data_IF_593268625719
#
_entry.id   IF_593268625719
#
_cell.length_a   1.000
_cell.length_b   1.000
_cell.length_c   1.000
_cell.angle_alpha   90.00
_cell.angle_beta   90.00
_cell.angle_gamma   90.00
#
_symmetry.space_group_name_H-M   'P 1'
#
loop_
_entity.id
_entity.type
_entity.pdbx_description
1 polymer ?
#
# COMPACT_ATOMS: atom_id res chain seq x y z
N UNK A 1 -5.53 7.20 -21.77
CA UNK A 1 -7.00 7.45 -22.26
C UNK A 1 -6.18 9.26 -22.14
N UNK A 2 -5.63 9.75 -21.04
CA UNK A 2 -5.15 11.01 -20.99
C UNK A 2 -4.42 11.29 -22.60
N UNK A 3 -3.75 10.43 -22.52
CA UNK A 3 -2.66 10.74 -23.67
C UNK A 3 -3.45 10.79 -25.19
N UNK A 4 -4.16 9.69 -25.12
CA UNK A 4 -5.17 9.32 -26.53
C UNK A 4 -6.03 10.72 -26.70
N UNK A 5 -6.67 11.20 -25.90
CA UNK A 5 -7.73 11.84 -25.82
C UNK A 5 -6.96 13.38 -26.31
N UNK A 6 -5.71 13.76 -25.80
CA UNK A 6 -4.66 14.86 -25.80
C UNK A 6 -5.42 15.62 -24.79
N UNK A 7 -5.79 15.24 -23.62
CA UNK A 7 -6.29 15.78 -22.58
C UNK A 7 -5.27 15.81 -21.38
N UNK A 8 -3.95 16.36 -21.52
CA UNK A 8 -3.20 16.60 -20.26
C UNK A 8 -2.36 17.99 -20.67
N UNK A 9 -1.58 18.56 -19.73
CA UNK A 9 -0.91 19.68 -20.08
C UNK A 9 0.80 19.38 -19.86
N UNK A 10 1.51 19.96 -20.53
CA UNK A 10 2.84 19.92 -20.46
C UNK A 10 3.22 21.21 -20.21
N UNK A 11 3.67 21.13 -19.13
CA UNK A 11 4.51 22.29 -18.59
C UNK A 11 6.13 22.93 -18.94
N UNK A 12 6.44 24.15 -19.06
CA UNK A 12 7.51 24.12 -19.60
C UNK A 12 8.54 24.46 -18.29
N UNK A 13 9.44 23.64 -18.65
CA UNK A 13 10.40 23.62 -17.23
C UNK A 13 11.26 24.53 -16.93
N UNK A 14 11.11 25.58 -17.85
CA UNK A 14 11.73 27.13 -17.69
C UNK A 14 11.16 28.05 -17.43
N UNK A 15 9.69 28.13 -17.24
CA UNK A 15 8.95 29.29 -16.97
C UNK A 15 7.02 28.20 -16.52
N UNK A 16 7.81 28.19 -14.96
CA UNK A 16 5.85 27.69 -14.66
C UNK A 16 4.76 28.53 -15.01
N UNK A 17 4.41 29.77 -15.74
CA UNK A 17 3.66 30.16 -15.88
C UNK A 17 3.23 30.19 -17.90
N UNK A 18 3.77 29.00 -18.17
CA UNK A 18 3.79 28.90 -19.96
C UNK A 18 3.45 27.13 -20.31
N UNK A 19 3.18 26.87 -20.96
CA UNK A 19 3.00 25.42 -21.29
C UNK A 19 3.05 25.09 -22.79
N UNK A 20 3.84 24.14 -22.95
CA UNK A 20 4.68 23.65 -24.09
C UNK A 20 3.68 22.58 -24.70
N UNK A 21 2.32 22.58 -24.35
CA UNK A 21 1.16 21.87 -24.59
C UNK A 21 0.23 21.81 -23.41
N UNK A 22 -1.48 22.53 -23.46
CA UNK A 22 -2.30 22.95 -23.14
C UNK A 22 -3.42 22.21 -23.93
N UNK A 23 -3.62 21.13 -22.94
CA UNK A 23 -5.22 20.54 -23.65
C UNK A 23 -6.02 20.79 -23.07
N UNK A 24 -5.98 21.20 -21.84
CA UNK A 24 -7.18 21.13 -20.64
C UNK A 24 -6.63 22.69 -19.36
N UNK A 25 -7.92 23.62 -20.40
CA UNK A 25 -7.77 24.87 -19.40
C UNK A 25 -8.79 24.62 -18.34
N UNK A 26 -8.05 25.42 -16.96
CA UNK A 26 -8.52 25.89 -16.10
C UNK A 26 -8.91 24.53 -14.91
N UNK A 27 -8.55 23.51 -15.32
CA UNK A 27 -8.71 22.22 -14.26
C UNK A 27 -6.79 22.19 -14.00
N UNK A 28 -6.89 21.98 -12.48
CA UNK A 28 -5.92 21.65 -11.69
C UNK A 28 -5.31 20.47 -11.98
N UNK A 29 -3.92 20.23 -11.69
CA UNK A 29 -3.56 18.83 -12.37
C UNK A 29 -4.31 17.95 -11.04
N UNK A 30 -4.38 16.26 -11.70
CA UNK A 30 -5.01 15.82 -10.66
C UNK A 30 -6.23 14.53 -11.50
N UNK A 31 -7.12 13.84 -10.09
CA UNK A 31 -8.12 13.64 -11.34
C UNK A 31 -9.14 14.41 -11.69
N UNK A 32 -9.03 15.37 -11.77
CA UNK A 32 -9.64 16.14 -12.98
C UNK A 32 -9.54 16.07 -14.16
N UNK A 33 -8.40 15.77 -14.64
CA UNK A 33 -7.63 15.32 -16.40
C UNK A 33 -8.20 14.05 -16.46
N UNK A 34 -8.53 13.19 -15.97
CA UNK A 34 -9.29 11.74 -16.00
C UNK A 34 -10.31 11.73 -16.23
N UNK A 35 -11.17 13.26 -15.00
CA UNK A 35 -12.76 13.10 -15.34
C UNK A 35 -12.80 13.83 -16.96
N UNK A 36 -12.62 15.08 -17.11
CA UNK A 36 -12.83 15.74 -18.45
C UNK A 36 -12.07 14.65 -19.67
N UNK A 37 -10.86 13.94 -19.31
CA UNK A 37 -10.95 13.03 -20.38
C UNK A 37 -12.02 11.75 -20.70
N UNK A 38 -12.84 11.20 -19.24
CA UNK A 38 -13.55 10.83 -19.76
C UNK A 38 -14.82 11.01 -20.19
N UNK A 39 -15.27 12.31 -19.77
CA UNK A 39 -16.28 13.15 -20.01
C UNK A 39 -15.84 13.44 -21.90
N UNK A 40 -14.93 13.42 -22.29
CA UNK A 40 -15.26 13.42 -23.67
C UNK A 40 -15.54 11.79 -24.40
N UNK A 41 -15.04 10.76 -23.67
CA UNK A 41 -14.77 9.31 -23.99
C UNK A 41 -16.69 8.81 -24.23
N UNK A 42 -17.25 9.73 -23.03
CA UNK A 42 -18.66 9.35 -22.64
C UNK A 42 -19.52 10.27 -22.09
N UNK A 43 -20.27 11.58 -23.39
CA UNK A 43 -20.41 12.79 -22.43
C UNK A 43 -21.82 12.38 -21.78
N UNK A 44 -22.26 13.56 -20.53
CA UNK A 44 -22.48 13.45 -19.64
C UNK A 44 -22.79 12.58 -18.59
N UNK A 45 -21.94 10.99 -18.50
CA UNK A 45 -22.09 10.47 -17.74
C UNK A 45 -20.17 9.97 -17.32
N UNK A 46 -19.13 10.39 -18.48
CA UNK A 46 -17.97 9.71 -18.14
C UNK A 46 -17.15 10.60 -16.93
N UNK A 47 -17.17 11.69 -15.92
CA UNK A 47 -16.98 12.86 -15.32
C UNK A 47 -17.60 12.12 -13.98
N UNK A 48 -18.94 11.29 -13.75
CA UNK A 48 -19.89 11.39 -12.21
C UNK A 48 -19.23 9.58 -12.81
N UNK A 49 -19.42 8.44 -13.17
CA UNK A 49 -18.32 7.30 -13.34
C UNK A 49 -17.18 7.40 -12.54
N UNK A 50 -16.11 8.09 -13.00
CA UNK A 50 -14.91 8.43 -12.05
C UNK A 50 -15.17 8.74 -10.87
N UNK A 51 -15.90 9.94 -10.04
CA UNK A 51 -16.07 10.17 -9.48
C UNK A 51 -16.46 8.81 -8.29
N UNK A 52 -17.77 8.16 -9.08
CA UNK A 52 -17.94 6.70 -8.30
C UNK A 52 -16.94 6.10 -7.60
N UNK A 53 -16.06 5.67 -9.17
CA UNK A 53 -15.16 4.36 -9.07
C UNK A 53 -14.07 5.15 -8.05
N UNK A 54 -13.42 6.68 -8.05
CA UNK A 54 -12.75 7.39 -6.99
C UNK A 54 -12.86 6.92 -5.76
N UNK A 55 -14.43 7.57 -5.19
CA UNK A 55 -15.24 7.17 -3.82
C UNK A 55 -14.83 5.77 -3.64
N UNK A 56 -14.85 4.68 -4.05
CA UNK A 56 -14.76 3.72 -3.76
C UNK A 56 -13.67 2.97 -3.43
N UNK A 57 -12.72 4.01 -4.92
CA UNK A 57 -11.01 3.21 -4.37
C UNK A 57 -10.39 3.88 -3.02
N UNK A 58 -10.88 5.53 -2.85
CA UNK A 58 -10.25 5.86 -1.82
C UNK A 58 -10.61 5.22 -0.47
N UNK A 59 -11.75 4.85 -0.28
CA UNK A 59 -12.73 4.36 0.79
C UNK A 59 -12.17 2.97 0.70
N UNK A 60 -11.94 2.24 0.47
CA UNK A 60 -11.50 1.10 0.65
C UNK A 60 -9.65 1.44 1.00
N UNK A 61 -8.62 2.14 0.45
CA UNK A 61 -8.07 2.75 0.70
C UNK A 61 -8.06 3.26 2.00
N UNK A 62 -8.33 3.80 2.90
CA UNK A 62 -8.56 4.58 3.66
C UNK A 62 -8.68 3.58 4.91
N UNK A 63 -9.49 2.32 4.50
CA UNK A 63 -10.01 1.35 5.28
C UNK A 63 -8.29 0.54 5.74
N UNK A 64 -8.27 0.27 4.68
CA UNK A 64 -6.98 -0.43 4.86
C UNK A 64 -5.82 0.13 5.57
N UNK A 65 -5.66 1.13 5.36
CA UNK A 65 -4.29 2.05 5.57
C UNK A 65 -4.37 2.16 7.25
N UNK A 66 -6.24 2.45 7.35
CA UNK A 66 -6.35 2.48 9.18
C UNK A 66 -5.89 0.97 10.05
N UNK A 67 -6.48 -0.09 9.27
CA UNK A 67 -6.64 -1.38 9.76
C UNK A 67 -4.63 -1.81 9.78
N UNK A 68 -3.77 -1.28 9.04
CA UNK A 68 -2.48 -1.48 8.84
C UNK A 68 -2.00 -0.71 10.29
N UNK A 69 -2.08 0.61 10.42
CA UNK A 69 -1.72 1.38 11.26
C UNK A 69 -2.11 0.66 12.91
N UNK A 70 -3.71 -0.06 12.72
CA UNK A 70 -4.27 -0.36 14.34
C UNK A 70 -3.84 -1.28 14.58
N UNK A 71 -3.45 -2.43 13.38
CA UNK A 71 -2.46 -3.31 13.61
C UNK A 71 -0.86 -3.55 14.51
N UNK A 72 -0.43 -2.26 13.54
CA UNK A 72 0.94 -1.95 13.87
C UNK A 72 1.04 -1.33 15.04
N UNK A 73 0.04 -0.55 15.85
CA UNK A 73 -0.06 -0.32 17.11
C UNK A 73 -0.27 -0.82 18.22
N UNK A 74 -1.34 -1.81 17.63
CA UNK A 74 -1.77 -3.30 18.72
C UNK A 74 -0.56 -4.03 19.04
N UNK A 75 0.40 -4.34 17.65
CA UNK A 75 1.81 -4.86 17.95
C UNK A 75 2.38 -4.59 18.87
N UNK A 76 2.61 -2.91 18.45
CA UNK A 76 3.14 -2.12 19.90
C UNK A 76 2.95 -2.15 20.97
N UNK A 77 1.25 -2.05 21.11
CA UNK A 77 0.68 -1.78 22.69
C UNK A 77 0.95 -3.63 23.36
N UNK A 78 1.06 -4.77 22.50
CA UNK A 78 1.51 -5.85 23.60
C UNK A 78 2.75 -5.78 24.32
N UNK A 79 3.74 -5.05 23.39
CA UNK A 79 5.30 -4.23 24.83
C UNK A 79 5.10 -3.23 25.71
N UNK A 80 4.67 -2.18 25.24
CA UNK A 80 4.42 -0.74 25.25
C UNK A 80 3.27 -0.71 26.08
N UNK A 81 1.74 -1.38 26.52
CA UNK A 81 0.59 -0.94 27.12
C UNK A 81 -0.02 0.15 26.48
N UNK A 82 0.40 0.13 25.32
CA UNK A 82 -0.32 1.83 24.84
C UNK A 82 -1.56 1.15 24.26
N UNK A 83 -2.68 0.97 25.20
CA UNK A 83 -4.14 0.89 24.79
C UNK A 83 -4.63 1.61 24.57
N UNK A 84 -4.71 2.87 24.90
CA UNK A 84 -5.13 3.93 24.55
C UNK A 84 -4.80 4.63 23.26
N UNK A 85 -4.21 4.38 22.37
CA UNK A 85 -3.61 4.54 21.15
C UNK A 85 -4.50 4.35 20.12
N UNK A 86 -5.29 3.17 20.52
CA UNK A 86 -6.14 2.60 19.46
C UNK A 86 -7.60 3.64 19.34
N UNK A 87 -8.01 4.17 20.24
CA UNK A 87 -9.08 5.12 20.10
C UNK A 87 -8.57 6.28 19.78
N UNK A 88 -7.30 6.84 20.09
CA UNK A 88 -6.60 7.90 19.62
C UNK A 88 -6.49 7.99 17.78
N UNK A 89 -5.97 6.84 17.17
CA UNK A 89 -5.88 6.62 16.01
C UNK A 89 -7.02 6.67 15.17
N UNK A 90 -8.26 6.46 15.66
CA UNK A 90 -9.55 6.27 15.28
C UNK A 90 -9.54 7.71 15.00
N UNK A 91 -9.66 8.39 15.91
CA UNK A 91 -10.25 9.77 15.83
C UNK A 91 -9.12 10.90 14.99
N UNK A 92 -7.83 10.66 15.05
CA UNK A 92 -6.87 11.52 13.95
C UNK A 92 -7.56 10.61 12.84
N UNK A 93 -7.30 9.56 12.43
CA UNK A 93 -7.73 8.98 11.21
C UNK A 93 -9.38 9.92 10.00
N UNK A 94 -10.42 9.27 11.08
CA UNK A 94 -11.30 10.29 10.95
C UNK A 94 -11.43 12.04 10.70
N UNK A 95 -10.21 12.84 11.78
CA UNK A 95 -9.93 14.29 11.13
C UNK A 95 -9.09 14.23 10.06
N UNK A 96 -8.13 13.51 10.03
CA UNK A 96 -7.14 13.50 8.62
C UNK A 96 -8.36 13.36 7.73
N UNK A 97 -8.88 12.51 7.72
CA UNK A 97 -9.70 12.20 5.91
C UNK A 97 -10.75 13.31 5.80
N UNK A 98 -11.18 14.11 7.08
CA UNK A 98 -11.76 15.50 6.80
C UNK A 98 -10.87 16.21 6.42
N UNK A 99 -10.15 16.51 7.20
CA UNK A 99 -9.16 17.62 7.23
C UNK A 99 -8.55 17.21 5.81
N UNK A 100 -8.42 15.83 4.70
CA UNK A 100 -8.11 15.99 3.58
C UNK A 100 -8.88 16.63 2.37
N UNK A 101 -10.38 16.28 2.84
CA UNK A 101 -11.42 17.26 1.75
C UNK A 101 -11.26 18.83 2.13
N UNK A 102 -10.91 19.20 2.46
CA UNK A 102 -10.42 20.92 2.13
C UNK A 102 -9.08 21.31 2.19
N UNK A 103 -7.77 20.47 2.30
CA UNK A 103 -6.64 21.17 1.84
C UNK A 103 -6.11 20.41 0.44
N UNK A 104 -5.52 21.40 0.02
CA UNK A 104 -4.75 21.06 -1.37
C UNK A 104 -4.13 19.59 -1.55
N UNK A 105 -4.24 19.25 -2.08
CA UNK A 105 -3.42 17.67 -2.57
C UNK A 105 -1.95 17.75 -2.10
N UNK A 106 -1.50 19.05 -2.60
CA UNK A 106 0.25 18.75 -2.36
C UNK A 106 0.46 18.81 -1.20
N UNK A 107 0.18 19.27 -0.12
CA UNK A 107 0.44 19.05 1.10
C UNK A 107 0.24 17.64 1.35
N UNK A 108 -0.86 16.68 1.15
CA UNK A 108 -1.03 15.30 1.45
C UNK A 108 0.12 14.62 1.13
N UNK A 109 0.19 14.68 -0.44
CA UNK A 109 0.90 14.39 -0.96
C UNK A 109 2.40 14.45 -0.40
N UNK A 110 3.17 15.61 -0.06
CA UNK A 110 4.50 16.03 0.74
C UNK A 110 4.49 15.20 1.31
N UNK A 111 3.34 15.29 2.64
CA UNK A 111 2.89 14.17 4.03
C UNK A 111 3.22 13.24 3.84
N UNK A 112 2.40 12.14 2.72
CA UNK A 112 2.79 11.09 2.17
C UNK A 112 4.07 10.34 1.94
N UNK A 113 4.61 11.37 0.82
CA UNK A 113 5.99 10.87 0.41
C UNK A 113 7.03 11.10 1.58
N UNK A 114 6.92 11.81 2.38
CA UNK A 114 7.96 11.71 3.98
C UNK A 114 7.18 10.44 4.81
N UNK A 115 5.87 9.88 4.37
CA UNK A 115 5.72 9.05 5.34
C UNK A 115 6.20 7.27 5.15
N UNK A 116 5.38 7.85 3.89
CA UNK A 116 6.39 6.37 2.51
C UNK A 116 7.42 5.92 2.66
N UNK A 117 8.58 7.04 2.45
CA UNK A 117 9.95 6.92 2.63
C UNK A 117 10.41 6.52 3.79
N UNK A 118 10.16 7.13 5.13
CA UNK A 118 10.64 6.75 6.38
C UNK A 118 9.81 5.24 6.25
N UNK A 119 8.77 4.69 5.89
CA UNK A 119 8.19 2.93 6.27
C UNK A 119 9.31 2.72 5.46
N UNK A 120 9.59 2.67 3.89
CA UNK A 120 10.52 2.25 2.69
C UNK A 120 11.38 1.56 3.66
N UNK A 121 12.18 3.24 4.41
CA UNK A 121 13.86 2.55 4.51
C UNK A 121 14.24 1.67 5.85
N UNK A 122 12.58 2.02 6.22
CA UNK A 122 12.94 0.73 7.90
C UNK A 122 12.87 -0.31 7.48
N UNK A 123 11.81 -0.70 6.09
CA UNK A 123 11.58 -2.04 5.96
C UNK A 123 12.43 -2.60 5.12
N UNK A 124 13.20 -1.69 4.24
CA UNK A 124 14.49 -2.19 3.71
C UNK A 124 15.71 -2.69 4.38
N UNK A 125 15.88 -1.76 5.13
CA UNK A 125 16.67 -2.69 6.77
C UNK A 125 16.70 -3.59 6.69
N UNK A 126 15.34 -4.12 7.54
CA UNK A 126 15.22 -4.92 8.05
C UNK A 126 14.97 -6.58 6.72
N UNK A 127 14.68 -6.33 5.70
CA UNK A 127 14.79 -7.12 4.42
C UNK A 127 16.31 -7.31 4.44
N UNK A 128 17.51 -6.70 4.81
CA UNK A 128 18.92 -6.89 4.44
C UNK A 128 19.18 -7.66 5.69
N UNK A 129 18.94 -7.14 6.83
CA UNK A 129 18.72 -8.73 7.97
C UNK A 129 18.61 -9.93 7.95
N UNK A 130 17.44 -9.73 7.46
CA UNK A 130 16.38 -11.24 7.49
C UNK A 130 16.75 -12.08 5.99
N UNK A 131 17.60 -11.65 5.24
CA UNK A 131 17.88 -12.05 3.94
C UNK A 131 18.18 -13.31 3.89
N UNK A 132 19.27 -13.64 4.98
CA UNK A 132 19.93 -14.69 4.99
C UNK A 132 18.94 -16.15 5.28
N UNK A 133 17.68 -15.49 6.46
CA UNK A 133 17.25 -17.00 6.71
C UNK A 133 15.85 -16.99 5.25
N UNK A 134 15.81 -15.79 4.88
CA UNK A 134 14.74 -15.84 3.52
C UNK A 134 15.03 -16.79 2.44
N UNK A 135 16.16 -16.26 1.85
CA UNK A 135 17.19 -17.26 0.60
C UNK A 135 17.16 -18.79 1.22
N UNK A 136 17.34 -19.35 2.74
CA UNK A 136 17.70 -20.60 3.00
C UNK A 136 16.31 -21.17 2.77
N UNK A 137 14.86 -20.35 3.66
CA UNK A 137 13.88 -20.85 3.81
C UNK A 137 13.05 -20.95 1.97
N UNK A 138 13.55 -19.84 1.35
CA UNK A 138 13.45 -19.98 -0.47
C UNK A 138 13.77 -21.93 -1.38
N UNK A 139 15.50 -21.45 -0.32
CA UNK A 139 16.14 -22.64 -1.41
C UNK A 139 15.67 -24.08 -0.65
N UNK A 140 15.74 -24.22 0.63
CA UNK A 140 14.46 -25.58 1.12
C UNK A 140 12.91 -25.67 0.83
N UNK A 141 12.52 -24.43 0.70
CA UNK A 141 11.47 -25.08 -0.55
C UNK A 141 11.71 -25.41 -1.56
N UNK A 142 11.90 -24.97 -2.55
CA UNK A 142 12.42 -25.55 -3.90
C UNK A 142 13.02 -26.54 -3.86
N UNK A 143 14.25 -27.10 -2.97
CA UNK A 143 14.44 -28.49 -3.09
C UNK A 143 13.35 -29.51 -2.62
N UNK A 144 12.36 -29.22 -1.70
CA UNK A 144 10.97 -30.08 -1.51
C UNK A 144 10.33 -30.24 -2.67
N UNK A 145 10.22 -29.28 -3.41
CA UNK A 145 9.07 -29.46 -4.52
C UNK A 145 9.91 -30.03 -5.65
N UNK A 146 11.25 -29.72 -5.64
CA UNK A 146 12.11 -30.39 -6.40
C UNK A 146 11.95 -32.06 -6.62
N UNK A 147 11.99 -32.63 -5.22
CA UNK A 147 11.89 -34.19 -4.62
C UNK A 147 10.51 -34.33 -4.95
N UNK A 148 9.55 -33.82 -4.99
CA UNK A 148 8.18 -33.90 -5.51
C UNK A 148 7.49 -34.17 -4.00
N UNK A 149 8.22 -33.59 -3.23
CA UNK A 149 6.93 -33.61 -2.35
C UNK A 149 6.53 -32.36 -1.87
N UNK A 150 5.25 -32.40 -1.12
CA UNK A 150 4.56 -31.13 -0.39
C UNK A 150 5.41 -30.49 0.61
N UNK A 151 5.99 -29.21 -0.08
CA UNK A 151 6.89 -28.64 1.00
C UNK A 151 6.32 -27.88 2.27
N UNK A 152 6.64 -28.25 3.21
CA UNK A 152 6.67 -27.75 4.46
C UNK A 152 7.93 -27.52 5.28
N UNK A 153 7.46 -26.13 5.85
CA UNK A 153 8.54 -25.16 6.21
C UNK A 153 8.81 -25.44 7.28
N UNK A 154 10.64 -25.85 8.07
CA UNK A 154 10.99 -25.87 9.13
C UNK A 154 11.63 -24.43 9.56
N UNK A 155 11.42 -23.78 10.49
CA UNK A 155 11.94 -22.98 10.90
C UNK A 155 13.08 -22.98 11.63
N UNK A 156 13.61 -23.64 11.64
CA UNK A 156 15.23 -24.03 12.79
C UNK A 156 15.86 -24.54 11.51
N UNK A 157 15.71 -25.21 10.60
CA UNK A 157 17.22 -25.98 9.53
C UNK A 157 17.02 -24.60 9.02
N UNK A 158 15.93 -23.53 8.81
CA UNK A 158 16.13 -22.15 8.00
C UNK A 158 16.56 -21.16 9.14
N UNK A 159 17.33 -21.41 9.91
CA UNK A 159 17.83 -20.31 10.64
C UNK A 159 17.20 -19.08 11.58
N UNK A 160 15.33 -19.41 11.53
CA UNK A 160 14.47 -18.56 11.91
C UNK A 160 14.50 -19.30 13.67
N UNK A 161 14.83 -18.44 14.24
CA UNK A 161 14.89 -19.30 15.80
C UNK A 161 13.48 -17.71 16.67
N UNK A 162 13.18 -18.84 17.41
CA UNK A 162 12.20 -18.26 18.29
C UNK A 162 10.60 -18.21 17.61
N UNK A 163 10.53 -19.08 16.65
CA UNK A 163 9.26 -19.46 15.88
C UNK A 163 8.51 -20.46 16.23
N UNK A 164 7.69 -20.75 17.21
CA UNK A 164 6.99 -22.01 18.02
C UNK A 164 6.24 -22.49 17.13
N UNK A 165 5.14 -21.57 16.81
CA UNK A 165 4.24 -21.60 15.75
C UNK A 165 4.24 -22.37 14.57
N UNK A 166 5.34 -22.09 13.57
CA UNK A 166 5.97 -22.74 12.95
C UNK A 166 6.28 -24.45 12.91
N UNK A 167 6.93 -24.59 14.04
CA UNK A 167 7.03 -26.05 14.90
C UNK A 167 5.31 -26.95 14.70
N UNK A 168 4.75 -26.56 15.39
CA UNK A 168 3.19 -27.24 15.57
C UNK A 168 3.07 -26.70 14.14
N UNK A 169 2.50 -26.14 13.03
CA UNK A 169 2.19 -26.13 11.80
C UNK A 169 2.79 -27.53 11.48
N UNK A 170 4.37 -26.97 11.57
CA UNK A 170 4.76 -28.57 11.07
C UNK A 170 4.79 -29.87 11.19
N UNK A 171 4.07 -30.15 12.63
CA UNK A 171 4.21 -31.58 13.18
C UNK A 171 2.67 -31.92 12.62
N UNK A 172 1.90 -30.69 12.66
CA UNK A 172 0.73 -31.23 12.21
C UNK A 172 0.21 -31.64 10.75
N UNK A 173 0.92 -30.65 9.79
CA UNK A 173 1.34 -31.35 8.20
C UNK A 173 1.74 -32.90 8.37
N UNK A 174 2.82 -32.80 9.07
CA UNK A 174 3.56 -34.23 9.18
C UNK A 174 2.69 -35.48 9.69
N UNK A 175 1.62 -34.65 10.71
CA UNK A 175 1.10 -36.37 11.30
C UNK A 175 -0.10 -36.45 10.12
N UNK A 176 -0.97 -35.87 9.17
CA UNK A 176 -1.64 -35.64 8.31
C UNK A 176 -1.53 -36.66 7.15
N UNK A 177 -0.18 -36.37 6.86
CA UNK A 177 0.56 -37.42 5.99
C UNK A 177 1.21 -38.92 6.08
N UNK A 178 0.45 -39.20 7.39
CA UNK A 178 0.47 -40.60 7.94
C UNK A 178 -0.54 -41.28 7.80
N UNK A 179 -1.51 -40.32 7.64
CA UNK A 179 -3.09 -41.21 7.68
C UNK A 179 -3.11 -41.76 6.05
#
# INVERSE_FOLDING_TARGET
MLLITGLYNVQDPHNADAYLYHGVNGVAAGPGYVQTAMENIMPGFGAIFVAVALFFFAFTTIIAYYYMAETNVRYLSRTLKLEWMIPVLKIVAVGVAIYGSVKTADLAWALGDLGVGMMAWLNIVGILFLQKPAFAALRDYEAQLKAGKDPIFDAEANGVHNAPIWREIAANYRAMDKQ
#
